data_IF_661475263432
#
_entry.id   IF_661475263432
#
_cell.length_a   1.000
_cell.length_b   1.000
_cell.length_c   1.000
_cell.angle_alpha   90.00
_cell.angle_beta   90.00
_cell.angle_gamma   90.00
#
_symmetry.space_group_name_H-M   'P 1'
#
loop_
_entity.id
_entity.type
_entity.pdbx_description
1 polymer ?
#
# COMPACT_ATOMS: atom_id res chain seq x y z
N UNK A 1 -10.17 -6.08 13.91
CA UNK A 1 -11.33 -7.12 14.30
C UNK A 1 -12.30 -6.52 15.25
N UNK A 2 -13.44 -5.77 15.02
CA UNK A 2 -13.85 -4.91 16.33
C UNK A 2 -15.12 -4.04 16.17
N UNK A 3 -15.15 -3.83 14.69
CA UNK A 3 -16.56 -3.61 14.04
C UNK A 3 -17.29 -3.74 13.23
N UNK A 4 -18.35 -4.69 13.12
CA UNK A 4 -18.65 -5.42 12.10
C UNK A 4 -19.01 -5.11 10.81
N UNK A 5 -18.74 -3.66 10.59
CA UNK A 5 -19.54 -2.62 9.38
C UNK A 5 -18.06 -2.58 8.41
N UNK A 6 -18.06 -2.67 7.30
CA UNK A 6 -17.15 -1.87 6.48
C UNK A 6 -17.44 -0.63 6.03
N UNK A 7 -17.00 0.20 5.90
CA UNK A 7 -17.03 1.75 5.12
C UNK A 7 -15.96 2.01 4.13
N UNK A 8 -16.08 2.50 3.24
CA UNK A 8 -15.93 3.08 2.75
C UNK A 8 -15.09 4.72 2.81
N UNK A 9 -13.51 4.46 2.59
CA UNK A 9 -12.95 5.94 3.05
C UNK A 9 -12.21 6.56 1.39
N UNK A 10 -11.98 7.71 1.32
CA UNK A 10 -11.11 8.24 0.05
C UNK A 10 -9.85 8.69 1.02
N UNK A 11 -9.10 7.67 0.05
CA UNK A 11 -7.63 7.86 0.12
C UNK A 11 -6.86 8.11 -0.78
N UNK A 12 -5.18 8.35 -1.05
CA UNK A 12 -4.16 8.46 -2.03
C UNK A 12 -3.84 6.81 -1.66
N UNK A 13 -3.57 6.56 -2.83
CA UNK A 13 -2.45 5.34 -3.20
C UNK A 13 -1.95 4.94 -4.37
N UNK A 14 -0.94 4.57 -4.49
CA UNK A 14 0.06 4.27 -5.93
C UNK A 14 -0.53 3.16 -6.95
N UNK A 15 -1.18 3.85 -8.27
CA UNK A 15 -1.34 2.57 -9.42
C UNK A 15 -0.14 3.19 -10.51
N UNK A 16 -0.14 2.11 -11.33
CA UNK A 16 0.54 2.62 -12.75
C UNK A 16 1.49 1.48 -12.95
N UNK A 17 2.06 1.84 -14.01
CA UNK A 17 2.74 1.19 -14.93
C UNK A 17 4.89 1.11 -14.54
N UNK A 18 5.54 0.37 -14.24
CA UNK A 18 6.72 0.66 -13.94
C UNK A 18 7.96 -0.07 -15.16
N UNK A 19 8.97 0.08 -15.68
CA UNK A 19 9.55 -0.76 -16.67
C UNK A 19 10.48 -1.68 -16.09
N UNK A 20 10.48 -2.72 -16.50
CA UNK A 20 11.12 -4.17 -16.21
C UNK A 20 11.99 -4.94 -17.03
N UNK A 21 12.56 -5.50 -16.93
CA UNK A 21 13.69 -6.03 -18.03
C UNK A 21 13.84 -6.84 -17.69
N UNK A 22 13.77 -7.93 -18.58
CA UNK A 22 14.41 -9.92 -18.74
C UNK A 22 15.74 -9.79 -19.25
N UNK A 23 16.81 -10.13 -18.61
CA UNK A 23 18.04 -10.72 -19.29
C UNK A 23 17.79 -11.48 -19.77
N UNK A 24 18.61 -11.64 -21.03
CA UNK A 24 18.90 -12.39 -22.63
C UNK A 24 19.77 -13.52 -21.81
N UNK A 25 20.64 -13.51 -21.36
CA UNK A 25 21.33 -14.47 -20.57
C UNK A 25 21.00 -14.93 -19.24
N UNK A 26 20.66 -16.29 -18.80
CA UNK A 26 20.48 -16.47 -17.29
C UNK A 26 21.04 -17.03 -16.96
N UNK A 27 21.73 -15.90 -15.75
CA UNK A 27 22.93 -16.42 -15.07
C UNK A 27 22.75 -17.01 -13.89
N UNK A 28 23.43 -18.16 -13.27
CA UNK A 28 22.93 -18.72 -11.93
C UNK A 28 23.48 -18.17 -11.29
N UNK A 29 23.32 -16.73 -10.74
CA UNK A 29 23.44 -15.85 -9.94
C UNK A 29 21.62 -15.31 -9.77
N UNK A 30 20.87 -15.69 -11.08
CA UNK A 30 19.41 -14.88 -11.11
C UNK A 30 19.27 -14.03 -11.81
N UNK A 31 18.18 -13.59 -11.87
CA UNK A 31 17.80 -12.70 -12.74
C UNK A 31 17.54 -11.24 -11.81
N UNK A 32 18.02 -10.03 -12.11
CA UNK A 32 18.73 -8.96 -11.96
C UNK A 32 17.43 -8.22 -11.13
N UNK A 33 17.37 -7.74 -9.88
CA UNK A 33 15.79 -7.28 -9.42
C UNK A 33 14.99 -6.39 -10.27
N UNK A 34 13.81 -6.73 -9.85
CA UNK A 34 12.87 -6.25 -10.93
C UNK A 34 12.35 -4.71 -9.72
N UNK A 35 11.02 -3.92 -10.29
CA UNK A 35 10.67 -2.91 -9.68
C UNK A 35 9.34 -2.76 -9.99
N UNK A 36 8.08 -2.56 -8.99
CA UNK A 36 6.86 -2.51 -8.97
C UNK A 36 6.69 -0.98 -8.44
N UNK A 37 5.45 -0.18 -8.89
CA UNK A 37 5.08 1.24 -8.44
C UNK A 37 4.46 0.92 -6.94
N UNK A 38 4.96 1.76 -5.91
CA UNK A 38 5.34 1.41 -4.59
C UNK A 38 5.65 3.00 -3.86
N UNK A 39 5.05 2.65 -2.95
CA UNK A 39 4.82 3.83 -1.81
C UNK A 39 6.28 4.87 -1.92
N UNK A 40 6.95 6.09 -1.73
CA UNK A 40 7.69 6.56 -2.15
C UNK A 40 7.99 7.44 -1.03
N UNK A 41 6.57 7.72 -0.53
CA UNK A 41 6.53 8.87 0.95
C UNK A 41 5.20 8.34 1.70
N UNK A 42 5.03 7.82 2.86
CA UNK A 42 3.44 7.56 3.34
C UNK A 42 3.70 8.52 4.04
N UNK A 43 1.83 8.69 4.92
CA UNK A 43 1.67 9.23 5.87
C UNK A 43 0.77 8.33 6.42
N UNK A 44 0.47 8.01 8.17
CA UNK A 44 -0.46 6.97 8.62
C UNK A 44 -1.29 8.13 8.84
N UNK A 45 -2.87 8.09 8.64
CA UNK A 45 -4.13 8.89 9.36
C UNK A 45 -4.88 7.72 9.96
N UNK A 46 -5.73 8.58 10.91
CA UNK A 46 -6.31 7.95 12.12
C UNK A 46 -7.78 7.94 11.64
N UNK A 47 -8.36 7.09 10.72
CA UNK A 47 -9.79 7.48 10.72
C UNK A 47 -10.63 7.03 11.68
N UNK A 48 -11.92 7.57 11.90
CA UNK A 48 -13.45 6.76 12.79
C UNK A 48 -14.34 6.21 11.79
N UNK A 49 -14.13 4.45 12.68
CA UNK A 49 -15.48 3.84 11.60
C UNK A 49 -16.52 4.15 12.59
N UNK A 50 -17.84 3.73 11.74
CA UNK A 50 -19.39 4.05 12.65
C UNK A 50 -19.40 2.57 12.65
N UNK A 51 -20.48 2.64 13.29
CA UNK A 51 -21.08 0.71 13.92
C UNK A 51 -20.49 0.21 14.81
N UNK A 52 -19.50 0.70 15.53
CA UNK A 52 -18.60 -0.16 16.50
C UNK A 52 -19.19 -0.14 18.10
N UNK A 53 -19.32 -1.66 18.60
CA UNK A 53 -19.51 -1.33 19.63
C UNK A 53 -19.32 -0.34 21.10
N UNK A 54 -19.94 -0.52 21.85
CA UNK A 54 -19.58 0.53 22.66
C UNK A 54 -18.46 -0.06 23.83
N UNK A 55 -17.24 0.98 23.76
CA UNK A 55 -15.98 0.39 24.78
C UNK A 55 -14.78 -0.35 23.53
N UNK A 56 -15.42 -0.06 22.77
CA UNK A 56 -13.91 -0.58 21.43
C UNK A 56 -13.57 0.66 21.11
N UNK A 57 -11.91 0.74 20.44
CA UNK A 57 -11.44 2.05 19.47
C UNK A 57 -12.17 1.88 18.57
N UNK A 58 -13.00 2.67 18.10
CA UNK A 58 -13.21 2.73 16.17
C UNK A 58 -12.24 3.19 15.42
N UNK A 59 -11.30 3.63 15.74
CA UNK A 59 -10.11 4.33 15.02
C UNK A 59 -9.04 3.19 14.54
N UNK A 60 -9.15 3.49 13.04
CA UNK A 60 -8.02 2.48 12.03
C UNK A 60 -7.14 3.81 11.68
N UNK A 61 -5.85 3.02 11.58
CA UNK A 61 -5.09 3.65 10.59
C UNK A 61 -4.88 3.34 9.70
N UNK A 62 -4.95 3.99 8.39
CA UNK A 62 -4.69 3.94 6.89
C UNK A 62 -3.58 4.52 6.33
N UNK A 63 -2.74 4.12 5.86
CA UNK A 63 -1.84 5.00 5.12
C UNK A 63 -2.66 5.88 3.72
N UNK A 64 -1.89 6.67 3.19
CA UNK A 64 -1.69 7.69 2.40
C UNK A 64 -0.77 7.79 1.87
N UNK A 65 -0.99 7.90 0.60
CA UNK A 65 0.12 8.22 -0.41
C UNK A 65 0.66 9.38 -0.71
N UNK A 66 1.89 9.94 0.04
CA UNK A 66 2.26 11.12 0.00
C UNK A 66 3.53 11.13 -1.76
N UNK A 67 4.23 10.55 -1.85
CA UNK A 67 4.45 10.27 -3.38
C UNK A 67 4.56 8.56 -3.51
N UNK A 68 5.21 8.49 -5.33
CA UNK A 68 4.88 7.13 -5.76
C UNK A 68 6.19 6.70 -6.24
N UNK A 69 6.87 6.01 -6.28
CA UNK A 69 7.76 5.22 -7.35
C UNK A 69 8.43 4.44 -7.57
N UNK A 70 8.78 3.70 -8.69
CA UNK A 70 9.11 2.46 -9.05
C UNK A 70 10.53 2.05 -8.46
N UNK A 71 10.07 0.94 -7.66
CA UNK A 71 11.13 0.42 -6.43
C UNK A 71 10.93 -1.10 -6.24
N UNK A 72 11.73 -1.85 -5.44
CA UNK A 72 11.58 -2.86 -5.11
C UNK A 72 9.99 -3.21 -3.83
N UNK A 73 9.48 -3.77 -3.57
CA UNK A 73 8.42 -4.07 -2.84
C UNK A 73 9.16 -4.70 -1.29
#
# INVERSE_FOLDING_TARGET
DGCPQCMAVTTTACGGYCRTREPVYRSPLGPPPQSACTYGALRYERWALWGCPIGSDPRVLLPVALSCRCARC
#
